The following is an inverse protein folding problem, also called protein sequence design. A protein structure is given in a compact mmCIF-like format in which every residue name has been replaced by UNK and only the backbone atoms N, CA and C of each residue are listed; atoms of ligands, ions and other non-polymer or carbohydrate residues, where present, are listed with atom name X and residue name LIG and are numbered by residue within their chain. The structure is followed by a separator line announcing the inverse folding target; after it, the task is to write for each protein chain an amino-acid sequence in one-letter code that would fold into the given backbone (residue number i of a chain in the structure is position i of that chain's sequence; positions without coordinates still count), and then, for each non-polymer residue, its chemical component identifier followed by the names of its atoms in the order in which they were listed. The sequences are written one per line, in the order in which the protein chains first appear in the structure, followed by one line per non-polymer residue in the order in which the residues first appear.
data_IF_099783934654
#
_entry.id   IF_099783934654
#
_cell.length_a   1.000
_cell.length_b   1.000
_cell.length_c   1.000
_cell.angle_alpha   90.00
_cell.angle_beta   90.00
_cell.angle_gamma   90.00
#
_symmetry.space_group_name_H-M   'P 1'
#
loop_
_entity.id
_entity.type
_entity.pdbx_description
1 polymer ?
#
# COMPACT_ATOMS: atom_id res chain seq x y z
N UNK A 1 -12.42 3.16 7.57
CA UNK A 1 -12.90 3.65 7.74
C UNK A 1 -13.11 5.28 8.79
N UNK A 2 -12.13 5.93 9.21
CA UNK A 2 -12.29 6.27 10.26
C UNK A 2 -12.69 8.33 9.95
N UNK A 3 -13.68 8.39 10.84
CA UNK A 3 -14.16 9.83 10.17
C UNK A 3 -12.96 10.95 10.14
N UNK A 4 -12.99 11.54 9.17
CA UNK A 4 -11.57 12.57 8.88
C UNK A 4 -11.33 13.27 9.52
N UNK A 5 -12.20 14.05 10.58
CA UNK A 5 -11.58 15.07 11.61
C UNK A 5 -10.42 14.04 12.44
N UNK A 6 -11.09 12.82 13.11
CA UNK A 6 -10.10 12.18 13.85
C UNK A 6 -8.88 11.64 13.17
N UNK A 7 -9.14 11.81 12.04
CA UNK A 7 -7.34 11.40 11.26
C UNK A 7 -6.37 12.99 11.24
N UNK A 8 -7.20 14.03 10.92
CA UNK A 8 -6.52 15.24 10.96
C UNK A 8 -6.00 15.32 12.43
N UNK A 9 -6.99 15.11 13.53
CA UNK A 9 -6.41 15.66 14.48
C UNK A 9 -4.81 14.86 15.20
N UNK A 10 -4.97 13.35 14.72
CA UNK A 10 -3.82 12.58 14.81
C UNK A 10 -2.61 12.93 14.09
N UNK A 11 -2.14 13.55 13.08
CA UNK A 11 -1.62 14.79 12.00
C UNK A 11 -1.47 16.00 12.64
N UNK A 12 -2.39 16.71 12.98
CA UNK A 12 -1.75 17.76 13.78
C UNK A 12 -1.14 17.87 15.09
N UNK A 13 -1.48 16.84 15.91
CA UNK A 13 -1.20 16.84 17.22
C UNK A 13 -0.01 16.00 16.62
N UNK A 14 0.74 15.45 15.77
CA UNK A 14 2.36 14.87 15.41
C UNK A 14 2.04 13.93 15.93
N UNK A 15 0.77 13.09 16.35
CA UNK A 15 1.28 11.54 16.96
C UNK A 15 1.49 10.55 16.08
N UNK A 16 0.89 10.92 14.39
CA UNK A 16 1.53 10.34 13.33
C UNK A 16 2.04 11.33 12.05
N UNK A 17 2.75 11.20 11.21
CA UNK A 17 3.70 11.69 10.25
C UNK A 17 2.80 12.03 8.90
N UNK A 18 2.21 10.65 8.39
CA UNK A 18 1.28 10.10 7.61
C UNK A 18 0.26 9.68 7.66
N UNK A 19 -0.75 9.48 6.90
CA UNK A 19 -2.24 9.15 7.36
C UNK A 19 -1.91 7.63 5.84
N UNK A 20 -1.90 6.46 5.72
CA UNK A 20 -2.36 5.38 5.28
C UNK A 20 -4.01 5.03 4.67
N UNK A 21 -4.98 5.35 4.42
CA UNK A 21 -6.24 4.75 3.97
C UNK A 21 -6.33 3.79 3.70
N UNK A 22 -7.38 2.85 4.46
CA UNK A 22 -7.55 1.59 3.92
C UNK A 22 -8.36 0.44 3.59
N UNK A 23 -9.55 2.01 3.82
CA UNK A 23 -10.84 1.17 3.39
C UNK A 23 -11.56 2.05 2.25
N UNK A 24 -12.81 2.51 2.21
CA UNK A 24 -13.74 3.47 1.46
C UNK A 24 -13.34 5.01 1.03
N UNK A 25 -12.84 5.25 1.94
CA UNK A 25 -12.35 6.76 1.61
C UNK A 25 -11.87 6.99 0.28
N UNK A 26 -12.62 7.91 -0.26
CA UNK A 26 -12.90 8.90 -1.64
C UNK A 26 -12.07 9.75 -1.81
N UNK A 27 -11.98 10.45 -2.56
CA UNK A 27 -11.15 11.63 -3.09
C UNK A 27 -11.73 12.45 -2.35
N UNK A 28 -12.73 12.96 -1.99
CA UNK A 28 -13.26 14.32 -1.30
C UNK A 28 -13.05 13.65 0.06
N UNK A 29 -12.69 12.59 0.35
CA UNK A 29 -12.05 12.63 2.33
C UNK A 29 -10.81 13.00 1.54
N UNK A 30 -10.10 12.42 0.66
CA UNK A 30 -8.39 12.89 0.87
C UNK A 30 -8.27 14.38 0.49
N UNK A 31 -9.13 15.27 -0.25
CA UNK A 31 -9.39 16.77 0.01
C UNK A 31 -9.70 17.39 1.29
N UNK A 32 -10.94 16.74 1.88
CA UNK A 32 -11.22 16.91 3.71
C UNK A 32 -10.24 16.49 4.23
N UNK A 33 -9.27 15.90 4.12
CA UNK A 33 -8.32 15.51 5.17
C UNK A 33 -7.08 16.34 4.49
N UNK A 34 -6.41 16.85 3.61
CA UNK A 34 -5.73 18.25 3.44
C UNK A 34 -6.30 19.57 4.28
N UNK A 35 -7.42 19.46 3.92
CA UNK A 35 -8.33 20.83 4.19
C UNK A 35 -8.03 20.73 6.09
N UNK A 36 -8.22 19.93 6.71
CA UNK A 36 -8.35 19.90 8.08
C UNK A 36 -6.93 19.74 8.53
N UNK A 37 -6.01 19.10 7.86
CA UNK A 37 -4.57 19.95 8.81
C UNK A 37 -3.88 20.65 8.51
N UNK A 38 -4.04 21.95 8.56
CA UNK A 38 -3.65 22.79 8.26
C UNK A 38 -2.22 22.92 7.70
N UNK A 39 -1.27 21.74 7.11
CA UNK A 39 -0.32 21.63 6.36
C UNK A 39 -0.78 21.01 4.83
N UNK A 40 -2.48 21.25 4.54
CA UNK A 40 -2.38 21.43 3.36
C UNK A 40 -1.82 20.10 2.33
N UNK A 41 -1.05 21.12 0.88
CA UNK A 41 -0.34 19.76 0.42
C UNK A 41 1.06 18.95 1.30
N UNK A 42 1.36 19.62 1.99
CA UNK A 42 2.76 18.78 2.64
C UNK A 42 2.18 17.77 4.00
N UNK A 43 0.51 17.30 3.34
CA UNK A 43 0.17 15.71 4.51
C UNK A 43 0.43 15.44 3.55
N UNK A 44 1.28 14.17 4.17
CA UNK A 44 1.29 12.66 3.31
C UNK A 44 0.71 11.83 3.45
N UNK A 45 -0.13 11.73 2.12
CA UNK A 45 -1.42 10.55 2.37
C UNK A 45 -0.98 9.56 1.32
N UNK A 46 -0.82 7.72 1.81
CA UNK A 46 -1.00 6.59 1.29
C UNK A 46 -2.37 6.05 1.14
N UNK A 47 -3.31 5.81 -0.24
CA UNK A 47 -4.32 5.44 -0.58
C UNK A 47 -3.81 3.81 -0.14
N UNK A 48 -4.55 3.25 0.07
CA UNK A 48 -4.26 1.18 0.12
C UNK A 48 -5.74 1.40 -1.26
N UNK A 49 -4.98 0.32 -2.43
CA UNK A 49 -6.06 -0.07 -3.19
C UNK A 49 -6.28 -1.76 -3.15
N UNK A 50 -7.31 -2.09 -2.78
CA UNK A 50 -7.64 -3.74 -2.98
C UNK A 50 -7.75 -4.09 -4.58
N UNK A 51 -6.40 -4.58 -5.32
CA UNK A 51 -6.79 -4.56 -6.45
C UNK A 51 -7.56 -6.10 -7.07
N UNK A 52 -8.36 -5.90 -7.66
CA UNK A 52 -9.54 -7.37 -8.77
C UNK A 52 -9.77 -7.18 -9.59
N UNK A 53 -9.47 -5.71 -10.13
CA UNK A 53 -9.81 -5.64 -11.76
C UNK A 53 -8.53 -4.28 -12.39
N UNK A 54 -8.99 -4.65 -13.66
CA UNK A 54 -7.58 -2.91 -14.37
C UNK A 54 -8.57 -1.45 -13.84
N UNK A 55 -9.97 -1.73 -13.71
CA UNK A 55 -10.62 -0.43 -12.62
C UNK A 55 -10.60 0.00 -11.33
N UNK A 56 -9.83 -1.11 -10.45
CA UNK A 56 -9.30 -0.80 -9.06
C UNK A 56 -7.56 -0.19 -9.66
N UNK A 57 -6.85 -0.86 -10.16
CA UNK A 57 -5.70 -0.48 -10.95
C UNK A 57 -6.33 1.14 -11.33
N UNK A 58 -6.80 1.37 -12.16
CA UNK A 58 -6.94 2.66 -12.89
C UNK A 58 -7.46 4.05 -11.72
N UNK A 59 -8.14 3.50 -10.66
CA UNK A 59 -8.71 3.99 -9.79
C UNK A 59 -7.66 4.36 -8.70
N UNK A 60 -6.90 3.92 -8.15
CA UNK A 60 -5.33 4.15 -7.70
C UNK A 60 -4.38 5.13 -8.80
N UNK A 61 -4.04 4.63 -9.96
CA UNK A 61 -3.27 5.45 -10.60
C UNK A 61 -4.12 6.94 -10.70
N UNK A 62 -5.43 7.47 -10.53
CA UNK A 62 -5.85 8.27 -10.92
C UNK A 62 -6.25 9.43 -9.10
N UNK A 63 -5.48 8.58 -8.12
CA UNK A 63 -6.01 9.23 -6.99
C UNK A 63 -5.65 10.71 -6.81
N UNK A 64 -5.80 11.10 -6.05
CA UNK A 64 -4.70 12.60 -5.58
C UNK A 64 -4.27 12.17 -4.04
N UNK A 65 -3.89 10.71 -3.87
CA UNK A 65 -2.95 10.63 -2.54
C UNK A 65 -1.20 10.50 -3.12
N UNK A 66 -0.60 11.01 -2.28
CA UNK A 66 0.93 11.38 -2.60
C UNK A 66 1.13 9.83 -2.80
N UNK A 67 1.05 8.61 -2.40
CA UNK A 67 1.39 6.83 -2.77
C UNK A 67 0.23 6.50 -2.86
N UNK A 68 0.64 5.43 -3.74
CA UNK A 68 -0.65 3.78 -3.69
C UNK A 68 0.13 3.28 -3.02
N UNK A 69 -0.56 1.82 -2.35
CA UNK A 69 -0.01 1.17 -2.30
C UNK A 69 -1.22 -0.07 -2.84
N UNK A 70 -1.05 -0.85 -3.87
CA UNK A 70 -1.59 -1.78 -4.59
C UNK A 70 -1.66 -2.97 -3.62
N UNK A 71 -2.83 -3.63 -2.78
CA UNK A 71 -3.00 -4.51 -2.15
C UNK A 71 -3.74 -5.65 -3.26
N UNK A 72 -2.31 -6.83 -3.91
CA UNK A 72 -2.22 -7.41 -4.55
C UNK A 72 -3.01 -8.98 -4.15
N UNK A 73 -3.46 -8.86 -3.11
CA UNK A 73 -3.76 -10.58 -2.14
C UNK A 73 -5.24 -10.63 -2.32
N UNK A 74 -5.36 -11.46 -2.90
CA UNK A 74 -6.53 -12.83 -3.05
C UNK A 74 -6.30 -13.28 -1.47
N UNK A 75 -7.28 -12.68 -0.46
CA UNK A 75 -7.47 -13.61 0.45
C UNK A 75 -7.09 -14.93 0.85
N UNK A 76 -7.51 -15.94 -0.33
CA UNK A 76 -7.70 -17.29 -0.49
C UNK A 76 -6.15 -17.92 -0.80
N UNK A 77 -5.13 -17.50 -0.89
CA UNK A 77 -3.74 -17.74 -1.39
C UNK A 77 -3.47 -18.31 -3.46
N UNK A 78 -4.82 -17.60 -3.72
CA UNK A 78 -4.59 -17.59 -5.41
C UNK A 78 -3.43 -16.77 -5.54
N UNK A 79 -2.40 -17.25 -6.64
CA UNK A 79 -2.09 -15.81 -7.43
C UNK A 79 -2.10 -15.12 -8.29
N UNK A 80 -1.80 -13.25 -7.29
CA UNK A 80 -2.39 -12.42 -7.68
C UNK A 80 -2.39 -12.29 -9.12
N UNK A 81 -3.18 -11.57 -10.43
CA UNK A 81 -2.31 -11.58 -11.78
C UNK A 81 -1.42 -10.14 -11.98
N UNK A 82 -0.77 -10.35 -11.50
CA UNK A 82 0.15 -9.51 -11.48
C UNK A 82 0.52 -8.78 -13.01
N UNK A 83 -0.09 -8.83 -14.00
CA UNK A 83 -0.11 -7.82 -15.28
C UNK A 83 -1.35 -6.90 -15.49
N UNK A 84 -1.97 -6.94 -14.38
CA UNK A 84 -3.26 -5.42 -14.20
C UNK A 84 -2.11 -4.26 -13.68
N UNK A 85 -0.71 -4.55 -12.69
CA UNK A 85 -0.21 -3.54 -12.16
C UNK A 85 1.20 -3.38 -13.34
N UNK A 86 1.24 -4.26 -14.31
CA UNK A 86 2.85 -4.19 -15.43
C UNK A 86 2.90 -2.95 -15.92
N UNK A 87 1.67 -2.27 -16.15
CA UNK A 87 1.49 -1.02 -17.16
C UNK A 87 1.29 0.30 -16.15
N UNK A 88 1.41 0.18 -14.57
CA UNK A 88 1.25 1.13 -14.13
C UNK A 88 2.21 2.01 -14.19
N UNK A 89 1.97 3.53 -14.15
CA UNK A 89 3.29 4.37 -14.38
C UNK A 89 3.48 5.43 -13.21
N UNK A 90 2.75 5.60 -12.29
CA UNK A 90 3.08 5.94 -11.03
C UNK A 90 3.90 5.49 -10.12
N UNK A 91 4.62 5.72 -9.05
CA UNK A 91 5.52 4.72 -8.08
C UNK A 91 4.47 4.48 -7.52
N UNK A 92 4.63 2.96 -6.89
CA UNK A 92 3.80 2.88 -5.86
C UNK A 92 3.97 1.53 -4.96
N UNK A 93 3.82 1.04 -3.93
CA UNK A 93 4.01 -0.09 -3.00
C UNK A 93 2.80 -1.06 -3.46
N UNK A 94 3.94 -2.43 -3.93
CA UNK A 94 2.83 -3.74 -3.86
C UNK A 94 2.98 -4.43 -2.69
N UNK A 95 1.78 -4.69 -2.43
CA UNK A 95 1.37 -5.61 -0.86
C UNK A 95 0.72 -6.70 -1.65
N UNK A 96 0.31 -7.30 -0.65
CA UNK A 96 -0.98 -9.32 -0.86
C UNK A 96 -0.11 -9.86 -1.76
N UNK A 97 -0.04 -11.26 -0.44
CA UNK A 97 0.53 -12.14 -0.84
C UNK A 97 2.10 -12.64 -1.61
N UNK A 98 2.81 -11.66 -0.96
CA UNK A 98 4.29 -11.41 -1.10
C UNK A 98 4.86 -12.43 0.14
N UNK A 99 5.91 -13.28 -0.33
CA UNK A 99 6.65 -14.15 0.61
C UNK A 99 7.99 -14.18 -0.06
N UNK A 100 9.14 -14.41 0.82
CA UNK A 100 10.78 -14.61 0.38
C UNK A 100 10.58 -15.09 -1.22
N UNK A 101 9.94 -16.60 -1.48
CA UNK A 101 10.28 -17.20 -2.26
C UNK A 101 9.82 -16.45 -4.08
N UNK A 102 8.72 -15.29 -3.71
CA UNK A 102 8.11 -14.56 -4.73
C UNK A 102 8.58 -13.11 -5.00
N UNK A 103 9.22 -12.50 -3.89
CA UNK A 103 9.48 -11.19 -4.11
C UNK A 103 10.12 -10.51 -4.87
N UNK A 104 11.10 -11.46 -5.46
CA UNK A 104 12.38 -11.37 -6.34
C UNK A 104 11.66 -10.64 -7.63
N UNK A 105 10.92 -12.01 -8.15
CA UNK A 105 10.22 -12.12 -9.13
C UNK A 105 9.11 -10.86 -9.34
N UNK A 106 8.80 -10.54 -8.29
CA UNK A 106 7.71 -9.15 -8.04
C UNK A 106 8.17 -8.21 -8.37
N UNK A 107 9.44 -7.67 -7.97
CA UNK A 107 10.46 -6.70 -8.05
C UNK A 107 11.17 -6.69 -9.53
N UNK A 108 11.47 -7.65 -9.69
CA UNK A 108 11.84 -7.53 -11.14
C UNK A 108 11.03 -7.29 -12.10
N UNK A 109 9.96 -8.17 -11.78
CA UNK A 109 8.61 -7.52 -12.99
C UNK A 109 7.94 -6.11 -13.09
N UNK A 110 7.17 -5.78 -11.87
CA UNK A 110 7.08 -4.65 -11.27
C UNK A 110 7.16 -3.64 -11.51
N UNK A 111 8.66 -3.61 -10.47
CA UNK A 111 10.13 -2.51 -10.43
C UNK A 111 8.91 -1.10 -9.55
N UNK A 112 8.23 -1.58 -8.40
CA UNK A 112 7.66 -0.94 -7.56
C UNK A 112 8.25 -0.02 -6.79
N UNK A 113 7.94 0.73 -6.53
CA UNK A 113 8.84 2.19 -5.72
C UNK A 113 9.34 1.43 -4.46
N UNK A 114 8.64 0.58 -3.71
CA UNK A 114 8.70 -0.26 -2.23
C UNK A 114 7.55 -1.69 -2.32
N UNK A 115 8.03 -2.24 -1.49
CA UNK A 115 7.01 -3.91 -1.20
C UNK A 115 6.56 -3.28 0.43
N UNK A 116 5.46 -3.86 1.15
CA UNK A 116 4.64 -4.41 2.21
C UNK A 116 4.71 -5.74 1.90
N UNK A 117 4.86 -6.08 3.45
CA UNK A 117 4.41 -7.61 3.78
C UNK A 117 4.21 -7.74 5.19
N UNK A 118 3.22 -8.85 5.29
CA UNK A 118 2.89 -9.14 6.61
C UNK A 118 2.87 -10.28 6.95
N UNK A 119 1.75 -11.24 6.40
CA UNK A 119 1.45 -12.81 6.43
C UNK A 119 2.59 -13.43 5.84
N UNK A 120 3.64 -13.18 4.72
CA UNK A 120 4.42 -14.03 4.07
C UNK A 120 5.61 -13.88 4.67
N UNK A 121 6.00 -13.49 5.88
CA UNK A 121 7.19 -13.36 6.75
C UNK A 121 6.60 -14.13 8.48
N UNK A 122 5.13 -15.11 8.57
CA UNK A 122 5.50 -15.76 9.77
C UNK A 122 5.21 -17.13 9.51
N UNK A 123 5.46 -17.33 10.83
CA UNK A 123 4.86 -18.73 11.19
C UNK A 123 4.45 -19.18 12.11
N UNK A 124 3.01 -19.88 12.42
CA UNK A 124 2.22 -19.99 12.66
C UNK A 124 1.36 -18.45 13.61
N UNK A 125 1.47 -17.58 12.32
CA UNK A 125 0.73 -16.48 12.80
C UNK A 125 1.70 -15.59 13.63
N UNK A 126 2.78 -16.05 13.72
CA UNK A 126 4.03 -15.17 14.35
C UNK A 126 4.95 -14.55 13.56
N UNK A 127 5.93 -13.15 14.11
CA UNK A 127 6.75 -12.46 12.74
C UNK A 127 7.98 -13.48 12.96
N UNK A 128 8.35 -14.45 11.46
CA UNK A 128 9.58 -15.33 11.74
C UNK A 128 11.08 -14.15 11.26
N UNK A 129 11.92 -14.50 11.56
CA UNK A 129 13.44 -13.65 11.78
C UNK A 129 13.85 -14.15 10.50
N UNK A 130 13.66 -15.45 10.72
CA UNK A 130 14.65 -15.69 9.26
C UNK A 130 13.70 -15.41 7.65
N UNK A 131 12.27 -15.71 8.04
CA UNK A 131 11.73 -15.12 6.77
C UNK A 131 11.76 -13.49 6.43
N UNK A 132 11.99 -12.72 7.65
CA UNK A 132 12.25 -11.32 7.01
C UNK A 132 13.50 -11.28 6.96
N UNK A 133 14.38 -11.78 7.24
CA UNK A 133 15.75 -11.42 6.70
C UNK A 133 15.93 -12.42 5.39
N UNK A 134 15.79 -13.03 4.81
CA UNK A 134 15.46 -13.84 3.49
C UNK A 134 14.53 -12.95 2.49
N UNK A 135 13.74 -12.32 3.18
CA UNK A 135 12.55 -11.51 2.31
C UNK A 135 13.37 -9.94 1.95
N UNK A 136 14.43 -9.42 2.75
CA UNK A 136 14.85 -8.15 2.69
C UNK A 136 16.42 -8.90 1.82
N UNK A 137 16.72 -9.78 1.90
CA UNK A 137 17.97 -10.46 0.95
C UNK A 137 17.22 -10.50 -0.23
N UNK A 138 16.24 -10.72 -0.18
CA UNK A 138 15.88 -10.76 -2.12
C UNK A 138 15.44 -9.67 -2.96
N UNK A 139 14.40 -8.74 -1.98
CA UNK A 139 14.08 -7.07 -2.26
C UNK A 139 15.79 -6.81 -2.83
N UNK A 140 16.66 -7.27 -2.35
CA UNK A 140 17.54 -5.87 -2.28
C UNK A 140 18.57 -6.63 -3.54
N UNK A 141 18.86 -8.06 -4.00
CA UNK A 141 19.36 -8.63 -4.42
C UNK A 141 19.08 -9.25 -5.83
#
# INVERSE_FOLDING_TARGET
NEPVENVADLLNEGIVDMAQLHGVEDEAYICRLRELTGRGEDTFIIKAVQVKSEADVKAGEQSGADLVLFDAGAGDGKVFNWKLLENVKRPYFLAGGLYPENVRDAVERLRPFGVDVSSGIETDGVKDALKMERFVARVRN
#
